data_IF_815231527189
#
_entry.id   IF_815231527189
#
_cell.length_a   1.000
_cell.length_b   1.000
_cell.length_c   1.000
_cell.angle_alpha   90.00
_cell.angle_beta   90.00
_cell.angle_gamma   90.00
#
_symmetry.space_group_name_H-M   'P 1'
#
loop_
_entity.id
_entity.type
_entity.pdbx_description
1 polymer ?
#
# COMPACT_ATOMS: atom_id res chain seq x y z
N UNK A 1 15.21 4.55 -2.89
CA UNK A 1 15.29 3.88 -1.75
C UNK A 1 15.68 3.31 -1.20
N UNK A 2 15.40 2.83 0.14
CA UNK A 2 16.48 1.99 1.01
C UNK A 2 14.90 0.73 1.37
N UNK A 3 15.49 -0.51 1.62
CA UNK A 3 14.81 -1.41 2.42
C UNK A 3 15.75 -2.11 3.36
N UNK A 4 14.34 -2.00 4.43
CA UNK A 4 15.32 -2.73 5.92
C UNK A 4 13.97 -4.16 6.08
N UNK A 5 14.37 -4.96 6.41
CA UNK A 5 13.60 -6.17 7.14
C UNK A 5 13.82 -5.39 8.38
N UNK A 6 12.55 -5.73 9.15
CA UNK A 6 12.20 -5.20 10.61
C UNK A 6 12.42 -6.52 11.37
N UNK A 7 12.50 -7.29 11.00
CA UNK A 7 13.25 -8.44 11.51
C UNK A 7 13.36 -9.74 10.50
N UNK A 8 14.66 -10.44 10.53
CA UNK A 8 15.21 -11.35 9.85
C UNK A 8 14.12 -12.67 9.62
N UNK A 9 12.99 -12.64 11.02
CA UNK A 9 12.35 -14.11 11.03
C UNK A 9 10.54 -13.51 10.42
N UNK A 10 10.77 -12.21 10.11
CA UNK A 10 9.26 -11.71 10.24
C UNK A 10 9.05 -10.94 8.95
N UNK A 11 8.01 -11.75 7.81
CA UNK A 11 8.00 -11.35 6.35
C UNK A 11 7.83 -10.37 6.27
N UNK A 12 7.82 -9.38 6.95
CA UNK A 12 7.50 -7.72 6.71
C UNK A 12 8.21 -6.72 6.01
N UNK A 13 8.74 -6.35 4.84
CA UNK A 13 9.00 -5.46 3.95
C UNK A 13 8.90 -4.08 4.13
N UNK A 14 9.79 -3.21 4.59
CA UNK A 14 9.29 -2.03 5.30
C UNK A 14 10.26 -0.70 3.95
N UNK A 15 9.62 0.17 3.44
CA UNK A 15 10.23 0.87 2.55
C UNK A 15 10.00 2.35 3.14
N UNK A 16 11.55 3.03 3.11
CA UNK A 16 11.45 3.93 3.22
C UNK A 16 11.53 5.26 1.70
N UNK A 17 9.93 5.90 1.58
CA UNK A 17 9.82 6.83 0.93
C UNK A 17 10.35 7.79 1.11
N UNK A 18 11.38 8.53 -0.62
CA UNK A 18 12.04 9.36 -0.56
C UNK A 18 11.30 10.34 -1.46
N UNK A 19 10.35 10.44 -1.90
CA UNK A 19 8.88 10.95 -2.73
C UNK A 19 9.20 12.19 -2.37
N UNK A 20 9.05 13.08 -3.32
CA UNK A 20 8.63 14.48 -3.27
C UNK A 20 7.61 15.00 -3.53
N UNK A 21 6.86 14.30 -4.88
CA UNK A 21 5.67 14.70 -5.28
C UNK A 21 4.04 13.49 -5.04
N UNK A 22 3.78 13.98 -5.24
CA UNK A 22 2.55 12.65 -5.71
C UNK A 22 2.60 11.83 -6.65
N UNK A 23 3.30 11.99 -7.46
CA UNK A 23 3.81 11.10 -8.86
C UNK A 23 4.83 10.09 -8.18
N UNK A 24 5.67 10.24 -7.37
CA UNK A 24 6.89 9.59 -7.03
C UNK A 24 6.12 8.65 -5.56
N UNK A 25 5.49 9.21 -5.06
CA UNK A 25 4.65 7.85 -4.33
C UNK A 25 3.60 7.21 -4.79
N UNK A 26 2.75 7.47 -6.23
CA UNK A 26 2.60 6.56 -7.07
C UNK A 26 2.51 5.55 -7.76
N UNK A 27 4.17 6.30 -7.92
CA UNK A 27 5.29 5.26 -8.53
C UNK A 27 5.90 4.09 -7.86
N UNK A 28 6.06 4.93 -6.41
CA UNK A 28 6.99 3.85 -5.28
C UNK A 28 5.79 2.72 -5.12
N UNK A 29 4.04 3.17 -4.69
CA UNK A 29 3.57 2.29 -4.65
C UNK A 29 2.89 1.07 -5.37
N UNK A 30 3.40 1.66 -6.97
CA UNK A 30 3.23 0.62 -8.22
C UNK A 30 4.27 -0.25 -8.15
N UNK A 31 5.19 0.06 -8.01
CA UNK A 31 6.90 -0.75 -7.71
C UNK A 31 6.24 -1.76 -6.28
N UNK A 32 5.89 -1.41 -5.69
CA UNK A 32 5.72 -2.23 -4.49
C UNK A 32 4.70 -3.46 -4.86
N UNK A 33 3.46 -3.09 -5.37
CA UNK A 33 2.59 -3.68 -5.47
C UNK A 33 2.89 -4.91 -7.44
N UNK A 34 3.86 -4.98 -7.84
CA UNK A 34 4.73 -5.48 -8.88
C UNK A 34 5.52 -6.33 -7.94
N UNK A 35 6.03 -5.94 -7.36
CA UNK A 35 7.29 -6.68 -6.72
C UNK A 35 6.50 -7.89 -6.11
N UNK A 36 5.31 -7.60 -4.94
CA UNK A 36 4.48 -8.59 -4.43
C UNK A 36 4.21 -9.19 -5.92
N UNK A 37 3.64 -9.00 -6.65
CA UNK A 37 3.25 -9.81 -8.17
C UNK A 37 4.27 -10.87 -8.39
N UNK A 38 5.36 -10.35 -8.60
CA UNK A 38 6.73 -10.93 -8.91
C UNK A 38 6.97 -12.06 -7.75
N UNK A 39 6.68 -12.14 -6.49
CA UNK A 39 6.93 -12.71 -4.79
C UNK A 39 6.12 -14.46 -5.51
N UNK A 40 5.63 -14.76 -6.67
CA UNK A 40 4.13 -15.83 -7.19
C UNK A 40 4.04 -16.68 -6.49
N UNK A 41 5.44 -17.46 -5.73
CA UNK A 41 5.13 -18.92 -5.23
C UNK A 41 4.35 -19.02 -4.33
N UNK A 42 3.63 -18.09 -3.82
CA UNK A 42 2.48 -17.75 -2.41
C UNK A 42 1.17 -17.03 -3.10
N UNK A 43 1.19 -16.51 -4.48
CA UNK A 43 0.11 -16.03 -4.67
C UNK A 43 -0.98 -16.79 -5.79
N UNK A 44 -0.85 -18.34 -5.47
CA UNK A 44 -1.84 -18.32 -6.30
C UNK A 44 -3.46 -18.20 -5.50
N UNK A 45 -3.25 -17.69 -4.72
CA UNK A 45 -4.73 -17.91 -3.77
C UNK A 45 -4.81 -16.62 -3.95
N UNK A 46 -4.05 -15.43 -3.30
CA UNK A 46 -4.84 -13.57 -3.45
C UNK A 46 -5.27 -13.61 -4.95
N UNK A 47 -6.12 -12.83 -4.89
CA UNK A 47 -6.91 -12.31 -5.82
C UNK A 47 -7.32 -10.81 -5.49
N UNK A 48 -6.66 -9.84 -4.58
CA UNK A 48 -6.49 -8.85 -4.08
C UNK A 48 -5.74 -7.92 -3.49
N UNK A 49 -5.48 -6.80 -3.17
CA UNK A 49 -4.76 -5.82 -2.37
C UNK A 49 -5.26 -5.31 -1.08
N UNK A 50 -5.39 -5.48 -0.03
CA UNK A 50 -6.01 -4.65 1.16
C UNK A 50 -4.69 -3.56 1.29
N UNK A 51 -4.89 -2.16 1.32
CA UNK A 51 -3.77 -1.36 1.37
C UNK A 51 -4.72 -0.33 2.18
N UNK A 52 -4.02 -0.26 3.76
CA UNK A 52 -4.31 0.44 5.27
C UNK A 52 -3.35 1.39 5.55
N UNK A 53 -4.33 2.76 4.98
CA UNK A 53 -3.52 3.76 5.32
C UNK A 53 -3.26 4.06 7.00
N UNK A 54 -2.19 4.47 7.29
CA UNK A 54 -2.15 5.53 8.88
C UNK A 54 -1.70 6.33 8.56
N UNK A 55 -2.63 7.32 9.27
CA UNK A 55 -2.19 8.73 9.07
C UNK A 55 -1.60 9.55 10.18
N UNK A 56 -1.54 8.76 11.13
CA UNK A 56 -1.17 9.65 12.15
C UNK A 56 0.36 9.01 12.03
N UNK A 57 0.94 7.75 12.01
CA UNK A 57 2.11 7.51 11.77
C UNK A 57 2.71 7.45 10.18
N UNK A 58 1.74 7.78 9.54
CA UNK A 58 2.18 8.41 7.70
C UNK A 58 2.88 7.27 7.21
N UNK A 59 2.31 6.00 6.90
CA UNK A 59 2.65 5.04 6.65
C UNK A 59 1.14 4.37 5.54
N UNK A 60 1.67 3.28 4.12
CA UNK A 60 0.37 2.59 3.99
C UNK A 60 1.17 0.98 3.76
N UNK A 61 -0.04 0.08 4.85
CA UNK A 61 0.50 -1.01 4.89
C UNK A 61 -0.38 -1.85 3.55
N UNK A 62 0.77 -2.65 2.97
CA UNK A 62 -0.04 -3.82 1.71
C UNK A 62 0.07 -5.02 2.03
N UNK A 63 -1.33 -5.35 1.87
CA UNK A 63 -1.35 -7.03 2.20
C UNK A 63 -1.47 -7.79 0.80
N UNK A 64 -1.34 -9.32 1.29
CA UNK A 64 -2.24 -10.00 -0.09
C UNK A 64 -3.90 -10.38 0.67
N UNK A 65 -4.76 -10.30 -0.46
CA UNK A 65 -5.99 -10.65 0.38
C UNK A 65 -6.78 -11.95 -0.91
N UNK A 66 -7.45 -12.74 -0.11
CA UNK A 66 -8.19 -12.99 -1.03
C UNK A 66 -9.21 -12.51 -1.59
N UNK A 67 -10.24 -12.81 -2.55
CA UNK A 67 -11.06 -11.95 -3.83
C UNK A 67 -11.73 -11.19 -2.49
N UNK A 68 -12.47 -11.90 -1.40
CA UNK A 68 -13.31 -10.86 -0.43
C UNK A 68 -12.66 -10.58 0.61
N UNK A 69 -11.64 -9.96 0.89
CA UNK A 69 -10.97 -9.02 1.83
C UNK A 69 -11.21 -10.02 3.00
N UNK A 70 -11.40 -11.05 3.16
CA UNK A 70 -11.79 -12.06 4.42
C UNK A 70 -10.59 -12.79 5.13
N UNK A 71 -9.58 -13.11 4.26
CA UNK A 71 -8.53 -13.71 4.65
C UNK A 71 -7.09 -13.22 4.01
N UNK A 72 -6.36 -12.56 4.88
CA UNK A 72 -4.78 -12.51 4.28
C UNK A 72 -4.54 -13.73 3.77
N UNK A 73 -3.70 -13.45 2.37
CA UNK A 73 -2.94 -15.11 2.06
C UNK A 73 -1.22 -14.35 1.80
N UNK A 74 -0.77 -16.06 2.46
CA UNK A 74 0.39 -15.54 2.77
C UNK A 74 1.34 -14.25 4.07
N UNK A 75 2.08 -14.44 4.34
CA UNK A 75 2.64 -13.79 5.96
C UNK A 75 3.01 -12.92 5.23
N UNK A 76 3.16 -12.25 4.00
CA UNK A 76 4.06 -10.88 3.74
C UNK A 76 3.17 -9.91 3.76
N UNK A 77 4.28 -8.96 4.86
CA UNK A 77 3.45 -7.31 4.57
C UNK A 77 4.53 -6.50 3.56
N UNK A 78 3.87 -5.27 3.41
CA UNK A 78 5.26 -4.49 2.91
C UNK A 78 4.48 -2.75 2.95
N UNK A 79 5.27 -2.43 3.52
CA UNK A 79 5.01 -0.68 4.47
C UNK A 79 5.74 -0.31 3.36
N UNK A 80 5.03 0.73 3.03
CA UNK A 80 5.78 2.24 2.56
C UNK A 80 5.52 3.41 3.29
N UNK A 81 6.60 3.54 3.98
CA UNK A 81 6.91 4.45 5.17
C UNK A 81 7.30 5.63 4.35
N UNK A 82 6.02 6.98 4.29
CA UNK A 82 6.23 8.72 3.90
C UNK A 82 6.26 9.30 4.98
N UNK A 83 6.39 8.99 6.54
CA UNK A 83 6.73 10.07 7.32
C UNK A 83 7.99 11.25 7.15
N UNK A 84 9.46 10.49 6.63
CA UNK A 84 10.16 11.34 6.19
C UNK A 84 9.90 12.32 4.67
N UNK A 85 9.43 11.77 3.55
CA UNK A 85 8.96 12.35 2.89
C UNK A 85 8.80 14.08 2.38
N UNK A 86 9.33 14.67 1.38
CA UNK A 86 9.33 15.78 1.33
C UNK A 86 8.29 15.92 1.07
N UNK A 87 7.16 15.42 0.32
CA UNK A 87 5.87 15.75 0.16
C UNK A 87 5.13 15.76 1.92
N UNK A 88 5.21 14.48 2.05
CA UNK A 88 4.67 14.85 3.63
C UNK A 88 4.69 16.23 4.54
N UNK A 89 5.93 16.36 4.59
CA UNK A 89 6.48 17.85 5.10
C UNK A 89 5.11 19.13 5.27
N UNK A 90 4.98 19.06 4.06
CA UNK A 90 3.65 20.07 3.22
C UNK A 90 2.12 19.50 3.84
N UNK A 91 2.62 18.39 4.36
CA UNK A 91 0.83 17.70 4.91
C UNK A 91 0.73 17.89 6.66
N UNK A 92 0.08 19.37 6.90
CA UNK A 92 -0.09 20.09 8.28
C UNK A 92 -0.96 18.79 9.38
N UNK A 93 -1.76 18.18 8.14
CA UNK A 93 -2.96 17.29 8.93
C UNK A 93 -2.98 15.99 8.62
N UNK A 94 -3.50 15.16 9.34
CA UNK A 94 -3.45 13.36 9.30
C UNK A 94 -4.96 13.26 8.37
N UNK A 95 -6.01 14.06 8.11
CA UNK A 95 -6.78 14.32 7.35
C UNK A 95 -6.54 14.11 6.25
N UNK A 96 -5.68 14.96 5.91
CA UNK A 96 -4.72 15.85 4.35
C UNK A 96 -4.02 14.40 3.55
N UNK A 97 -3.67 13.89 4.90
CA UNK A 97 -2.75 12.74 4.18
C UNK A 97 -3.93 11.42 3.88
N UNK A 98 -4.59 11.11 4.91
CA UNK A 98 -5.46 9.99 4.46
C UNK A 98 -6.27 10.66 2.79
N UNK A 99 -6.56 11.14 2.69
CA UNK A 99 -7.76 11.83 1.87
C UNK A 99 -6.55 12.05 0.14
N UNK A 100 -5.21 12.05 0.52
CA UNK A 100 -4.34 12.06 -0.16
C UNK A 100 -3.91 10.96 -0.87
N UNK A 101 -3.86 9.96 -0.10
CA UNK A 101 -3.04 8.75 0.18
C UNK A 101 -4.14 7.87 -0.44
N UNK A 102 -5.72 7.87 -0.36
CA UNK A 102 -6.79 7.57 -0.72
C UNK A 102 -6.66 7.49 -2.26
N UNK A 103 -6.53 8.82 -3.10
CA UNK A 103 -6.79 8.97 -4.44
C UNK A 103 -5.37 8.76 -5.16
N UNK A 104 -4.15 8.48 -4.72
CA UNK A 104 -3.15 7.45 -4.98
C UNK A 104 -3.61 5.93 -4.80
N UNK A 105 -3.99 5.43 -3.93
CA UNK A 105 -4.47 4.39 -4.34
C UNK A 105 -5.30 3.81 -5.21
N UNK A 106 -6.86 4.80 -5.51
CA UNK A 106 -7.36 4.62 -6.41
C UNK A 106 -6.87 4.91 -7.68
N UNK A 107 -6.43 5.79 -7.88
CA UNK A 107 -4.81 6.29 -9.28
C UNK A 107 -4.16 4.56 -9.58
N UNK A 108 -3.65 3.94 -8.81
CA UNK A 108 -2.86 2.87 -8.57
C UNK A 108 -3.87 1.47 -9.00
N UNK A 109 -4.85 1.52 -8.43
CA UNK A 109 -5.70 0.89 -8.72
C UNK A 109 -6.38 0.49 -10.12
N UNK A 110 -6.57 1.70 -10.18
CA UNK A 110 -6.89 1.57 -12.03
C UNK A 110 -5.68 1.50 -12.20
N UNK A 111 -4.94 1.06 -12.41
CA UNK A 111 -3.88 0.68 -13.18
C UNK A 111 -3.54 -0.64 -13.09
N UNK A 112 -3.75 -1.45 -12.09
CA UNK A 112 -3.83 -3.13 -12.02
C UNK A 112 -5.07 -3.70 -11.78
N UNK A 113 -6.42 -2.86 -11.58
CA UNK A 113 -7.62 -3.74 -11.79
C UNK A 113 -7.55 -4.41 -13.45
N UNK A 114 -7.25 -3.96 -14.11
CA UNK A 114 -7.06 -4.76 -16.05
C UNK A 114 -6.72 -5.77 -15.83
N UNK A 115 -5.69 -6.24 -14.79
CA UNK A 115 -4.71 -7.21 -14.56
C UNK A 115 -5.53 -8.42 -13.30
N UNK A 116 -6.87 -7.87 -13.76
CA UNK A 116 -7.78 -8.91 -12.86
C UNK A 116 -7.74 -8.66 -11.14
N UNK A 117 -6.93 -7.98 -10.70
CA UNK A 117 -6.74 -7.98 -8.96
C UNK A 117 -7.94 -7.20 -8.30
N UNK A 118 -8.63 -6.87 -7.35
CA UNK A 118 -9.51 -6.22 -6.17
C UNK A 118 -8.52 -5.49 -6.00
N UNK A 119 -8.93 -4.16 -5.01
CA UNK A 119 -8.32 -3.35 -4.57
C UNK A 119 -9.42 -2.85 -3.47
N UNK A 120 -8.61 -3.38 -1.77
CA UNK A 120 -9.65 -2.67 -0.36
C UNK A 120 -8.30 -1.85 -0.10
N UNK A 121 -9.52 -0.93 0.38
CA UNK A 121 -8.62 0.41 1.04
C UNK A 121 -8.84 0.62 2.39
N UNK A 122 -8.27 0.32 3.30
CA UNK A 122 -9.17 0.92 4.98
C UNK A 122 -7.94 1.87 5.14
N UNK A 123 -8.52 3.56 5.84
CA UNK A 123 -8.16 3.80 6.42
C UNK A 123 -8.15 4.56 7.82
N UNK A 124 -7.25 5.92 8.59
CA UNK A 124 -7.70 5.40 10.33
C UNK A 124 -8.60 6.08 10.71
N UNK A 125 -9.65 6.65 10.00
CA UNK A 125 -10.98 6.63 10.37
C UNK A 125 -11.91 6.66 9.16
N UNK A 126 -11.67 5.10 8.29
CA UNK A 126 -12.63 4.43 7.57
C UNK A 126 -12.87 3.63 7.63
N UNK A 127 -13.91 2.43 7.68
CA UNK A 127 -13.48 1.24 7.46
C UNK A 127 -13.21 0.33 6.24
N UNK A 128 -12.81 -0.58 6.06
CA UNK A 128 -12.47 -1.02 4.85
C UNK A 128 -13.44 -1.01 3.81
N UNK A 129 -13.25 -0.52 2.55
CA UNK A 129 -13.79 -0.45 1.49
C UNK A 129 -13.04 -0.94 0.26
N UNK A 130 -14.23 -1.79 -0.94
CA UNK A 130 -13.67 -2.11 -1.80
C UNK A 130 -13.33 -0.73 -2.62
N UNK A 131 -12.40 -0.59 -3.21
CA UNK A 131 -11.59 0.41 -4.06
C UNK A 131 -13.18 0.23 -5.44
N UNK A 132 -13.37 1.35 -5.89
CA UNK A 132 -13.87 1.36 -7.11
C UNK A 132 -13.22 2.44 -7.64
N UNK A 133 -13.45 2.39 -9.38
CA UNK A 133 -12.53 3.16 -10.13
C UNK A 133 -13.28 3.61 -11.25
#
# INVERSE_FOLDING_TARGET
MSWRAFNQEEKETVYDSKAKSVADVKSELGILLTKMLEEKENANLGKGFLISINATNQYMQINWVDEKCENFVGDWSYSLELYESSWNKKLKNSVIFDKRCENIVKAVAKTFMDSGYTFYCRTEFVSTYKVSV
#
